data_IF_137563324461
#
_entry.id   IF_137563324461
#
_cell.length_a   1.000
_cell.length_b   1.000
_cell.length_c   1.000
_cell.angle_alpha   90.00
_cell.angle_beta   90.00
_cell.angle_gamma   90.00
#
_symmetry.space_group_name_H-M   'P 1'
#
loop_
_entity.id
_entity.type
_entity.pdbx_description
1 polymer ?
#
# COMPACT_ATOMS: atom_id res chain seq x y z
N UNK A 1 -55.65 25.70 -26.58
CA UNK A 1 -54.73 25.25 -27.13
C UNK A 1 -53.35 25.58 -26.90
N UNK A 2 -52.38 24.88 -26.17
CA UNK A 2 -52.73 23.31 -25.44
C UNK A 2 -51.58 23.43 -24.65
N UNK A 3 -51.76 22.06 -23.76
CA UNK A 3 -51.61 22.07 -22.34
C UNK A 3 -50.16 21.72 -21.86
N UNK A 4 -49.42 21.90 -21.12
CA UNK A 4 -48.24 21.57 -20.54
C UNK A 4 -48.06 19.65 -20.47
N UNK A 5 -46.85 19.36 -20.94
CA UNK A 5 -46.42 17.79 -20.42
C UNK A 5 -45.06 17.87 -20.45
N UNK A 6 -43.94 17.99 -18.80
CA UNK A 6 -43.52 16.61 -18.19
C UNK A 6 -42.14 16.51 -18.36
N UNK A 7 -41.47 16.37 -18.14
CA UNK A 7 -40.61 15.33 -17.75
C UNK A 7 -39.33 15.71 -17.27
N UNK A 8 -38.71 16.12 -16.04
CA UNK A 8 -37.74 15.69 -15.26
C UNK A 8 -36.15 15.15 -15.22
N UNK A 9 -35.47 16.53 -15.21
CA UNK A 9 -33.91 16.32 -14.91
C UNK A 9 -33.81 15.26 -14.26
N UNK A 10 -32.95 13.69 -14.88
CA UNK A 10 -32.13 12.98 -14.01
C UNK A 10 -30.60 13.33 -13.59
N UNK A 11 -30.99 14.47 -12.72
CA UNK A 11 -29.67 14.15 -11.78
C UNK A 11 -29.05 13.16 -11.87
N UNK A 12 -27.77 12.54 -11.69
CA UNK A 12 -26.80 11.26 -11.04
C UNK A 12 -26.03 12.19 -10.25
N UNK A 13 -26.60 12.69 -8.70
CA UNK A 13 -25.76 12.95 -7.63
C UNK A 13 -24.94 11.31 -7.47
N UNK A 14 -23.83 11.47 -7.57
CA UNK A 14 -22.96 10.77 -6.65
C UNK A 14 -23.11 11.35 -5.18
N UNK A 15 -24.27 11.12 -4.83
CA UNK A 15 -23.69 11.00 -3.19
C UNK A 15 -23.20 10.50 -2.49
N UNK A 16 -22.00 10.85 -1.49
CA UNK A 16 -22.70 10.98 0.00
C UNK A 16 -22.57 9.56 0.56
N UNK A 17 -22.43 8.70 -0.17
CA UNK A 17 -22.58 7.27 0.34
C UNK A 17 -21.20 6.42 0.02
N UNK A 18 -20.51 7.04 -0.16
CA UNK A 18 -18.64 5.96 -0.77
C UNK A 18 -18.35 5.98 0.55
N UNK A 19 -19.30 6.37 1.86
CA UNK A 19 -18.22 6.29 3.48
C UNK A 19 -19.01 4.55 3.86
N UNK A 20 -18.25 4.11 4.59
CA UNK A 20 -19.03 2.83 5.52
C UNK A 20 -18.82 1.73 4.99
N UNK A 21 -18.63 0.95 4.10
CA UNK A 21 -17.90 -0.09 3.41
C UNK A 21 -16.30 -0.08 2.85
N UNK A 22 -15.63 0.32 4.05
CA UNK A 22 -14.16 0.20 4.22
C UNK A 22 -13.99 -1.43 4.20
N UNK A 23 -14.05 -2.26 3.17
CA UNK A 23 -13.95 -3.56 3.44
C UNK A 23 -12.79 -3.34 3.94
N UNK A 24 -12.41 -4.41 4.82
CA UNK A 24 -10.65 -4.55 5.10
C UNK A 24 -10.16 -4.78 4.40
N UNK A 25 -8.95 -3.63 4.15
CA UNK A 25 -7.77 -4.26 2.58
C UNK A 25 -7.20 -4.72 3.40
N UNK A 26 -6.82 -5.66 2.89
CA UNK A 26 -5.54 -6.76 3.50
C UNK A 26 -4.34 -6.30 2.40
N UNK A 27 -3.11 -5.70 3.44
CA UNK A 27 -1.55 -5.17 2.61
C UNK A 27 -1.09 -6.15 2.29
N UNK A 28 -0.72 -6.82 1.16
CA UNK A 28 0.60 -8.17 0.61
C UNK A 28 1.32 -6.64 0.16
N UNK A 29 2.71 -7.64 0.96
CA UNK A 29 3.83 -6.66 0.78
C UNK A 29 4.92 -7.88 -0.15
N UNK A 30 5.60 -7.67 -1.51
CA UNK A 30 6.21 -8.41 -2.19
C UNK A 30 7.52 -8.01 -2.62
N UNK A 31 8.33 -8.78 -2.78
CA UNK A 31 10.15 -8.74 -2.97
C UNK A 31 10.04 -7.39 -4.38
N UNK A 32 9.66 -7.71 -5.11
CA UNK A 32 9.71 -7.25 -6.83
C UNK A 32 8.38 -6.98 -7.52
N UNK A 33 8.40 -5.75 -8.04
CA UNK A 33 7.33 -5.42 -9.07
C UNK A 33 6.62 -6.42 -9.70
N UNK A 34 7.86 -7.20 -10.69
CA UNK A 34 6.88 -8.34 -11.30
C UNK A 34 6.32 -9.69 -10.43
N UNK A 35 6.38 -9.90 -9.07
CA UNK A 35 5.68 -10.30 -8.38
C UNK A 35 4.23 -9.65 -8.00
N UNK A 36 4.33 -8.26 -8.20
CA UNK A 36 2.81 -7.69 -7.96
C UNK A 36 2.05 -7.37 -9.02
N UNK A 37 2.58 -7.92 -10.27
CA UNK A 37 1.20 -7.96 -10.88
C UNK A 37 1.37 -8.97 -11.36
N UNK A 38 1.72 -10.14 -11.16
CA UNK A 38 1.00 -12.05 -11.27
C UNK A 38 0.33 -11.94 -10.13
N UNK A 39 0.84 -11.60 -8.95
CA UNK A 39 -0.22 -11.96 -7.23
C UNK A 39 -1.04 -10.74 -7.59
N UNK A 40 -1.23 -10.10 -8.31
CA UNK A 40 -2.61 -8.78 -8.41
C UNK A 40 -3.72 -9.67 -9.05
N UNK A 41 -3.33 -10.75 -10.06
CA UNK A 41 -4.07 -11.14 -10.61
C UNK A 41 -4.79 -12.68 -10.82
N UNK A 42 -4.23 -13.02 -9.41
CA UNK A 42 -4.83 -14.10 -8.39
C UNK A 42 -5.34 -13.43 -7.05
N UNK A 43 -5.24 -12.50 -6.72
CA UNK A 43 -6.04 -11.80 -5.61
C UNK A 43 -6.97 -11.06 -6.10
N UNK A 44 -8.42 -10.88 -5.52
CA UNK A 44 -9.22 -9.82 -5.72
C UNK A 44 -9.13 -8.49 -5.50
N UNK A 45 -9.76 -7.33 -5.56
CA UNK A 45 -10.39 -6.21 -5.59
C UNK A 45 -9.88 -5.60 -3.82
N UNK A 46 -10.19 -6.85 -2.83
CA UNK A 46 -9.62 -6.64 -1.25
C UNK A 46 -8.26 -6.39 -0.79
N UNK A 47 -7.39 -6.98 -1.81
CA UNK A 47 -6.20 -6.87 -1.57
C UNK A 47 -5.43 -5.49 -1.75
N UNK A 48 -4.80 -5.06 -1.24
CA UNK A 48 -3.72 -3.97 -1.75
C UNK A 48 -2.03 -4.84 -1.92
N UNK A 49 -1.72 -4.57 -3.14
CA UNK A 49 -0.32 -5.42 -3.70
C UNK A 49 0.62 -4.14 -3.96
N UNK A 50 1.85 -4.08 -2.61
CA UNK A 50 2.84 -3.54 -3.17
C UNK A 50 4.15 -4.27 -2.64
N UNK A 51 4.85 -3.30 -3.30
CA UNK A 51 6.60 -4.05 -3.29
C UNK A 51 7.31 -3.42 -2.89
N UNK A 52 8.07 -3.86 -2.08
CA UNK A 52 9.28 -3.51 -1.00
C UNK A 52 10.57 -2.94 -2.30
N UNK A 53 10.75 -3.45 -3.58
CA UNK A 53 12.02 -2.96 -4.27
C UNK A 53 13.06 -3.94 -3.47
N UNK A 54 13.18 -4.99 -3.20
CA UNK A 54 14.54 -5.52 -2.19
C UNK A 54 14.16 -5.05 -1.05
N UNK A 55 15.60 -5.40 -0.44
CA UNK A 55 16.19 -4.62 1.03
C UNK A 55 15.61 -3.53 1.20
N UNK A 56 15.16 -3.42 2.54
CA UNK A 56 14.66 -1.64 3.09
C UNK A 56 15.79 -1.53 4.33
N UNK A 57 16.13 -2.65 4.75
CA UNK A 57 17.30 -2.36 6.12
C UNK A 57 18.48 -3.13 5.60
N UNK A 58 20.02 -2.86 6.24
CA UNK A 58 21.10 -2.82 6.63
C UNK A 58 21.80 -2.94 7.24
N UNK A 59 23.59 -3.85 7.39
CA UNK A 59 23.86 -3.59 8.35
C UNK A 59 24.55 -1.95 8.28
N UNK A 60 25.46 -1.59 9.12
CA UNK A 60 25.82 -0.36 8.47
C UNK A 60 27.20 -0.39 7.65
N UNK A 61 27.28 0.49 6.66
CA UNK A 61 28.29 -0.08 5.77
C UNK A 61 29.90 0.65 5.98
N UNK A 62 30.06 1.06 7.02
CA UNK A 62 31.35 1.52 7.59
C UNK A 62 31.71 1.19 8.92
N UNK A 63 30.68 -0.28 9.47
CA UNK A 63 31.56 -0.73 10.70
C UNK A 63 30.97 -2.02 10.82
N UNK A 64 31.24 -3.26 11.35
CA UNK A 64 31.35 -4.56 10.97
C UNK A 64 29.67 -4.94 11.48
N UNK A 65 28.99 -4.01 12.25
CA UNK A 65 27.65 -3.99 11.94
C UNK A 65 26.58 -4.93 13.29
N UNK A 66 27.31 -5.71 13.51
CA UNK A 66 27.31 -6.96 14.56
C UNK A 66 28.13 -6.58 15.58
N UNK A 67 27.18 -6.97 17.01
CA UNK A 67 28.27 -6.92 18.57
C UNK A 67 28.87 -8.82 18.44
N UNK A 68 30.04 -8.82 18.30
CA UNK A 68 30.86 -10.27 18.40
C UNK A 68 30.60 -10.58 19.91
N UNK A 69 30.32 -9.73 20.91
CA UNK A 69 30.20 -9.67 22.53
C UNK A 69 29.06 -10.60 23.46
N UNK A 70 28.28 -9.54 22.21
CA UNK A 70 26.85 -9.98 22.61
C UNK A 70 25.89 -10.45 21.85
N UNK A 71 26.48 -11.98 21.45
CA UNK A 71 25.59 -12.80 20.88
C UNK A 71 25.78 -12.69 19.41
N UNK A 72 26.30 -11.46 18.64
CA UNK A 72 26.33 -11.17 17.21
C UNK A 72 24.89 -10.55 16.49
N UNK A 73 24.43 -9.47 17.89
CA UNK A 73 23.18 -9.01 17.97
C UNK A 73 23.39 -7.75 16.55
N UNK A 74 22.93 -7.73 15.46
CA UNK A 74 23.07 -7.15 14.27
C UNK A 74 22.14 -5.55 14.51
N UNK A 75 22.98 -4.74 14.34
CA UNK A 75 22.15 -2.90 14.22
C UNK A 75 21.91 -2.93 12.50
N UNK A 76 20.74 -3.04 12.55
CA UNK A 76 20.26 -2.43 11.00
C UNK A 76 20.14 -1.10 10.90
N UNK A 77 20.08 -0.70 9.77
CA UNK A 77 20.16 0.48 9.26
C UNK A 77 19.05 0.68 8.61
N UNK A 78 18.10 1.62 7.78
CA UNK A 78 16.97 2.21 6.80
C UNK A 78 17.80 2.53 6.02
N UNK A 79 17.81 1.92 4.57
CA UNK A 79 18.35 3.00 3.40
C UNK A 79 17.96 3.83 2.81
N UNK A 80 18.51 4.30 2.54
CA UNK A 80 18.30 6.11 2.61
C UNK A 80 17.36 6.03 1.32
N UNK A 81 17.71 5.11 0.44
CA UNK A 81 17.23 4.96 -0.99
C UNK A 81 15.91 4.47 -0.83
N UNK A 82 15.54 3.99 0.42
CA UNK A 82 14.19 3.30 0.26
C UNK A 82 13.06 4.02 1.79
N UNK A 83 13.61 4.90 2.25
CA UNK A 83 12.82 6.16 3.04
C UNK A 83 11.10 6.01 2.24
N UNK A 84 11.27 6.37 0.57
CA UNK A 84 9.83 6.75 0.27
C UNK A 84 9.24 5.62 0.34
N UNK A 85 9.70 4.20 -0.25
CA UNK A 85 8.57 2.58 -0.34
C UNK A 85 8.36 2.81 0.98
N UNK A 86 9.66 2.82 2.28
CA UNK A 86 9.23 2.45 3.51
C UNK A 86 7.75 3.63 3.99
N UNK A 87 7.67 4.65 3.27
CA UNK A 87 6.21 5.71 4.19
C UNK A 87 5.37 5.11 3.21
N UNK A 88 5.50 5.02 1.86
CA UNK A 88 4.45 4.55 1.05
C UNK A 88 3.78 3.05 1.81
N UNK A 89 4.59 2.21 2.32
CA UNK A 89 4.23 0.91 2.90
C UNK A 89 3.01 0.95 4.35
N UNK A 90 3.73 2.23 4.77
CA UNK A 90 3.54 2.26 6.47
C UNK A 90 2.10 3.25 6.17
N UNK A 91 1.76 3.63 5.06
CA UNK A 91 0.94 4.96 4.34
C UNK A 91 -0.15 3.96 4.24
N UNK A 92 -0.18 2.80 3.29
CA UNK A 92 -1.07 1.61 3.07
C UNK A 92 -1.35 0.55 4.05
N UNK A 93 -0.55 0.59 5.29
CA UNK A 93 -0.61 -0.16 6.46
C UNK A 93 -1.48 0.55 7.27
N UNK A 94 -1.91 1.57 7.41
CA UNK A 94 -2.82 2.67 8.09
C UNK A 94 -4.65 2.33 7.22
N UNK A 95 -3.99 2.53 6.24
CA UNK A 95 -5.38 2.33 5.10
C UNK A 95 -6.16 0.53 4.99
N UNK A 96 -5.18 -0.08 5.52
CA UNK A 96 -5.58 -1.90 5.10
C UNK A 96 -6.21 -2.02 6.89
#
# INVERSE_FOLDING_TARGET
MGAAARGTAVGLGGGADEESLVAKRSLVVVESPTKVKTIQKYLNSTFIVKASMGHVRDLPKSKLGVDEKKGFKPEYKVLPAKKKVLDDLKRAAGKA
#
